data_IF_762079990469
#
_entry.id   IF_762079990469
#
_cell.length_a   1.000
_cell.length_b   1.000
_cell.length_c   1.000
_cell.angle_alpha   90.00
_cell.angle_beta   90.00
_cell.angle_gamma   90.00
#
_symmetry.space_group_name_H-M   'P 1'
#
loop_
_entity.id
_entity.type
_entity.pdbx_description
1 polymer ?
#
# COMPACT_ATOMS: atom_id res chain seq x y z
N UNK A 1 -15.43 -10.72 17.02
CA UNK A 1 -16.09 -10.46 15.56
C UNK A 1 -15.35 -9.28 14.77
N UNK A 2 -14.99 -10.20 13.77
CA UNK A 2 -13.77 -9.41 12.92
C UNK A 2 -14.84 -8.98 11.62
N UNK A 3 -14.68 -7.28 11.31
CA UNK A 3 -15.35 -6.37 10.76
C UNK A 3 -15.47 -6.43 9.21
N UNK A 4 -14.99 -7.49 8.71
CA UNK A 4 -14.24 -7.69 7.16
C UNK A 4 -15.52 -7.87 6.20
N UNK A 5 -16.14 -8.57 7.04
CA UNK A 5 -17.74 -9.22 6.24
C UNK A 5 -18.76 -8.84 6.39
N UNK A 6 -18.96 -7.51 7.22
CA UNK A 6 -19.63 -6.30 7.03
C UNK A 6 -19.39 -5.34 5.94
N UNK A 7 -18.10 -5.30 5.64
CA UNK A 7 -17.43 -4.31 4.14
C UNK A 7 -17.69 -5.25 3.23
N UNK A 8 -17.22 -6.71 3.38
CA UNK A 8 -17.34 -7.31 2.22
C UNK A 8 -18.61 -7.08 1.62
N UNK A 9 -20.12 -7.42 2.67
CA UNK A 9 -20.91 -7.50 1.86
C UNK A 9 -21.81 -6.16 1.77
N UNK A 10 -21.46 -4.73 2.15
CA UNK A 10 -21.83 -3.70 1.68
C UNK A 10 -20.75 -3.92 0.41
N UNK A 11 -19.64 -3.95 0.36
CA UNK A 11 -18.91 -3.58 -1.33
C UNK A 11 -19.74 -4.71 -2.04
N UNK A 12 -20.03 -5.63 -2.05
CA UNK A 12 -20.93 -6.42 -2.79
C UNK A 12 -22.58 -6.04 -3.58
N UNK A 13 -23.08 -5.46 -2.27
CA UNK A 13 -24.27 -4.61 -2.77
C UNK A 13 -24.04 -3.44 -3.59
N UNK A 14 -23.32 -2.86 -3.46
CA UNK A 14 -22.91 -1.67 -4.14
C UNK A 14 -22.46 -1.54 -5.40
N UNK A 15 -21.38 -3.07 -5.57
CA UNK A 15 -21.06 -3.21 -6.88
C UNK A 15 -22.04 -3.78 -7.83
N UNK A 16 -22.88 -4.55 -7.08
CA UNK A 16 -23.42 -5.21 -7.70
C UNK A 16 -25.04 -4.15 -8.11
N UNK A 17 -25.67 -3.14 -8.14
CA UNK A 17 -26.22 -2.23 -7.69
C UNK A 17 -26.18 -1.62 -9.18
N UNK A 18 -27.59 -1.47 -9.98
CA UNK A 18 -28.37 -1.41 -10.82
C UNK A 18 -28.46 0.22 -10.86
N UNK A 19 -27.63 0.75 -10.83
CA UNK A 19 -27.23 2.54 -11.08
C UNK A 19 -26.19 3.13 -10.13
N UNK A 20 -25.93 4.03 -9.56
CA UNK A 20 -25.14 4.58 -8.70
C UNK A 20 -24.64 4.62 -7.62
N UNK A 21 -24.35 3.71 -7.09
CA UNK A 21 -23.81 3.31 -5.93
C UNK A 21 -22.83 3.87 -5.14
N UNK A 22 -22.59 3.84 -4.05
CA UNK A 22 -21.61 4.88 -2.59
C UNK A 22 -21.01 3.45 -1.62
N UNK A 23 -19.84 3.42 -1.38
CA UNK A 23 -19.34 2.43 -0.46
C UNK A 23 -19.00 3.56 0.44
N UNK A 24 -19.44 3.68 1.79
CA UNK A 24 -19.23 4.75 2.64
C UNK A 24 -18.69 3.74 4.05
N UNK A 25 -17.51 4.36 4.17
CA UNK A 25 -17.25 4.56 5.89
C UNK A 25 -17.16 5.71 6.54
N UNK A 26 -18.21 5.43 7.31
CA UNK A 26 -18.68 6.68 8.18
C UNK A 26 -17.63 7.09 8.93
N UNK A 27 -18.00 8.23 9.57
CA UNK A 27 -16.82 8.91 10.72
C UNK A 27 -17.22 7.72 12.02
N UNK A 28 -15.82 7.68 12.91
CA UNK A 28 -15.43 6.55 13.51
C UNK A 28 -14.53 5.79 13.29
N UNK A 29 -13.95 5.06 14.35
CA UNK A 29 -12.95 4.12 13.86
C UNK A 29 -13.14 2.74 14.09
N UNK A 30 -12.45 2.52 12.37
CA UNK A 30 -13.23 0.41 12.28
C UNK A 30 -12.17 -0.37 12.28
N UNK A 31 -11.78 -1.11 13.44
CA UNK A 31 -10.46 -2.28 13.04
C UNK A 31 -11.32 -3.22 11.89
N UNK A 32 -10.04 -3.18 11.27
CA UNK A 32 -10.08 -3.80 10.12
C UNK A 32 -9.43 -4.93 9.90
N UNK A 33 -9.11 -6.14 9.48
CA UNK A 33 -8.87 -7.37 9.29
C UNK A 33 -8.17 -7.23 7.22
N UNK A 34 -7.46 -7.93 6.99
CA UNK A 34 -7.24 -7.84 5.63
C UNK A 34 -9.07 -7.73 4.86
N UNK A 35 -8.65 -7.54 3.33
CA UNK A 35 -10.14 -7.27 2.61
C UNK A 35 -9.21 -6.94 1.09
N UNK A 36 -10.38 -7.82 0.32
CA UNK A 36 -10.47 -7.90 -1.11
C UNK A 36 -12.21 -7.17 -1.32
N UNK A 37 -11.33 -6.01 -2.30
CA UNK A 37 -13.30 -5.46 -2.85
C UNK A 37 -12.82 -5.91 -4.33
N UNK A 38 -13.48 -6.76 -5.29
CA UNK A 38 -13.09 -7.35 -6.33
C UNK A 38 -14.27 -6.78 -7.07
N UNK A 39 -13.90 -6.59 -8.82
CA UNK A 39 -15.34 -6.54 -9.44
C UNK A 39 -14.61 -7.35 -10.78
N UNK A 40 -15.55 -7.20 -12.02
CA UNK A 40 -15.90 -6.17 -12.33
C UNK A 40 -17.27 -6.16 -11.82
N UNK A 41 -17.83 -4.75 -11.92
CA UNK A 41 -19.51 -4.23 -11.15
C UNK A 41 -20.05 -4.38 -12.08
N UNK A 42 -21.31 -4.33 -11.63
CA UNK A 42 -22.43 -3.44 -12.53
C UNK A 42 -22.37 -2.56 -14.11
N UNK A 43 -22.81 -2.80 -15.18
CA UNK A 43 -22.24 -2.21 -16.26
C UNK A 43 -20.71 -1.37 -16.36
N UNK A 44 -19.99 -2.30 -15.62
CA UNK A 44 -18.46 -2.21 -15.75
C UNK A 44 -17.74 -0.69 -15.18
N UNK A 45 -18.89 0.01 -14.13
CA UNK A 45 -18.80 0.99 -13.18
C UNK A 45 -18.92 0.67 -11.94
N UNK A 46 -17.69 0.82 -10.95
CA UNK A 46 -17.39 0.84 -9.86
C UNK A 46 -17.86 1.89 -9.04
N UNK A 47 -18.63 1.33 -7.79
CA UNK A 47 -19.05 2.54 -7.18
C UNK A 47 -18.44 3.67 -6.29
N UNK A 48 -18.97 4.20 -6.01
CA UNK A 48 -17.87 5.74 -5.40
C UNK A 48 -17.77 5.10 -4.07
N UNK A 49 -16.16 4.97 -3.59
CA UNK A 49 -15.53 5.29 -2.22
C UNK A 49 -15.50 6.24 -1.65
N UNK A 50 -16.13 6.31 -0.24
CA UNK A 50 -16.20 7.25 0.77
C UNK A 50 -15.46 7.22 2.14
N UNK A 51 -14.18 7.24 2.33
CA UNK A 51 -13.84 6.86 3.94
C UNK A 51 -13.78 8.45 4.28
N UNK A 52 -14.73 8.71 5.19
CA UNK A 52 -14.43 9.56 6.01
C UNK A 52 -14.28 9.37 7.36
N UNK A 53 -14.50 8.15 8.17
CA UNK A 53 -13.83 8.05 9.21
C UNK A 53 -12.36 7.50 9.51
N UNK A 54 -11.75 6.82 10.16
CA UNK A 54 -10.40 5.82 10.60
C UNK A 54 -10.59 4.13 9.71
N UNK A 55 -9.81 3.49 9.19
CA UNK A 55 -9.43 2.57 9.21
C UNK A 55 -8.71 2.00 10.17
N UNK A 56 -8.45 0.91 10.91
CA UNK A 56 -7.51 0.75 11.51
C UNK A 56 -6.91 -0.69 11.31
N UNK A 57 -5.62 -0.98 10.91
CA UNK A 57 -5.28 -2.69 10.90
C UNK A 57 -5.05 -2.96 12.43
N UNK A 58 -5.16 -4.30 12.30
CA UNK A 58 -5.33 -5.21 13.14
C UNK A 58 -3.72 -5.64 13.45
N UNK A 59 -3.24 -6.25 14.54
CA UNK A 59 -1.77 -6.09 14.94
C UNK A 59 -1.80 -7.77 14.11
N UNK A 60 -0.44 -7.77 13.52
CA UNK A 60 -0.15 -9.65 13.40
C UNK A 60 -0.62 -10.23 12.41
N UNK A 61 -1.33 -9.45 11.15
CA UNK A 61 -1.72 -10.21 10.33
C UNK A 61 -0.67 -10.73 9.16
N UNK A 62 -0.59 -12.01 8.98
CA UNK A 62 1.21 -12.78 8.35
C UNK A 62 0.88 -12.81 6.71
N UNK A 63 -0.10 -13.29 6.27
CA UNK A 63 -0.10 -13.77 5.20
C UNK A 63 -0.30 -13.39 3.54
N UNK A 64 -1.32 -11.86 3.65
CA UNK A 64 -1.16 -11.55 2.56
C UNK A 64 0.07 -10.58 2.38
N UNK A 65 0.36 -10.39 1.19
CA UNK A 65 1.02 -8.90 0.27
C UNK A 65 -0.14 -7.59 0.36
N UNK A 66 -1.10 -7.93 1.10
CA UNK A 66 -1.60 -6.17 0.85
C UNK A 66 -2.74 -6.11 2.47
N UNK A 67 -3.22 -5.37 3.08
CA UNK A 67 -3.82 -5.30 3.70
C UNK A 67 -5.46 -4.77 3.28
N UNK A 68 -5.86 -3.76 2.22
CA UNK A 68 -6.95 -3.78 1.84
C UNK A 68 -6.65 -3.46 0.22
N UNK A 69 -7.04 -4.21 -0.41
CA UNK A 69 -6.83 -4.53 -2.26
C UNK A 69 -7.97 -3.98 -2.52
N UNK A 70 -7.94 -3.56 -4.09
CA UNK A 70 -8.75 -3.16 -5.03
C UNK A 70 -8.39 -3.78 -6.11
N UNK A 71 -9.29 -4.75 -6.83
CA UNK A 71 -9.08 -5.10 -8.30
C UNK A 71 -10.12 -5.03 -9.22
N UNK A 72 -9.57 -4.79 -10.71
CA UNK A 72 -10.67 -5.02 -11.71
C UNK A 72 -12.08 -3.95 -11.74
N UNK A 73 -11.25 -3.13 -10.97
CA UNK A 73 -12.22 -1.90 -11.05
C UNK A 73 -12.04 -0.90 -12.31
N UNK A 74 -13.24 -0.20 -12.79
CA UNK A 74 -13.30 0.44 -13.90
C UNK A 74 -14.37 1.68 -13.54
N UNK A 75 -13.58 3.44 -13.89
CA UNK A 75 -13.87 4.37 -12.91
C UNK A 75 -14.12 4.25 -11.49
N UNK A 76 -13.38 3.99 -10.86
CA UNK A 76 -13.52 3.99 -9.38
C UNK A 76 -13.21 5.32 -8.64
N UNK A 77 -14.18 5.82 -8.27
CA UNK A 77 -13.71 7.11 -7.33
C UNK A 77 -13.72 7.31 -5.88
N UNK A 78 -12.30 7.23 -5.34
CA UNK A 78 -12.52 7.00 -3.90
C UNK A 78 -11.98 7.95 -3.61
N UNK A 79 -12.11 8.38 -2.20
CA UNK A 79 -11.68 9.75 -1.21
C UNK A 79 -12.72 9.26 -0.18
N UNK A 80 -12.71 11.25 0.55
CA UNK A 80 -13.62 11.27 1.73
C UNK A 80 -13.19 12.00 2.80
N UNK A 81 -11.86 12.30 2.76
CA UNK A 81 -10.87 12.98 4.52
C UNK A 81 -10.64 12.30 5.26
N UNK A 82 -11.27 10.95 4.97
CA UNK A 82 -10.84 9.79 6.38
C UNK A 82 -9.44 9.23 6.18
N UNK A 83 -8.87 8.31 7.36
CA UNK A 83 -7.55 8.07 7.49
C UNK A 83 -8.01 6.62 7.20
N UNK A 84 -6.75 5.89 7.09
CA UNK A 84 -6.44 4.64 6.71
C UNK A 84 -4.79 4.83 7.70
N UNK A 85 -4.75 3.43 8.78
CA UNK A 85 -3.58 3.09 9.80
C UNK A 85 -3.02 2.02 10.00
N UNK A 86 -2.09 1.89 8.94
CA UNK A 86 -1.89 0.45 8.87
C UNK A 86 -1.16 0.03 10.39
N UNK A 87 -0.76 0.62 11.39
CA UNK A 87 -0.18 0.09 13.17
C UNK A 87 0.92 -0.66 12.36
N UNK A 88 1.89 -0.15 12.04
CA UNK A 88 3.37 -0.21 11.04
C UNK A 88 4.33 -0.49 12.41
N UNK A 89 4.41 0.05 13.51
CA UNK A 89 5.34 0.14 14.48
C UNK A 89 6.28 -1.38 14.74
N UNK A 90 5.24 -2.46 15.09
CA UNK A 90 5.92 -3.54 15.23
C UNK A 90 6.93 -3.97 13.93
N UNK A 91 6.29 -4.00 12.74
CA UNK A 91 6.64 -4.08 11.42
C UNK A 91 8.71 -3.75 11.63
N UNK A 92 8.80 -2.51 12.38
CA UNK A 92 9.79 -1.92 11.60
C UNK A 92 10.89 -1.96 12.81
N UNK A 93 11.00 -3.19 13.69
CA UNK A 93 11.58 -3.24 14.88
C UNK A 93 12.52 -3.89 14.39
N UNK A 94 12.29 -5.00 13.19
CA UNK A 94 12.99 -6.47 13.00
C UNK A 94 14.64 -6.16 12.72
N UNK A 95 14.96 -4.64 12.36
CA UNK A 95 16.67 -4.71 11.52
C UNK A 95 17.05 -3.78 12.57
N UNK A 96 17.37 -3.51 13.40
CA UNK A 96 18.96 -2.97 14.24
C UNK A 96 20.13 -3.62 13.03
N UNK A 97 20.07 -2.64 12.44
CA UNK A 97 21.40 -2.86 11.57
C UNK A 97 22.19 -2.54 13.02
N UNK A 98 22.55 -3.34 13.70
CA UNK A 98 23.33 -2.86 14.57
C UNK A 98 25.14 -3.39 13.78
N UNK A 99 25.65 -1.81 14.17
CA UNK A 99 26.61 -1.59 13.34
C UNK A 99 27.93 -2.29 13.64
N UNK A 100 27.79 -3.42 14.20
CA UNK A 100 28.45 -4.61 14.56
C UNK A 100 27.87 -6.07 13.72
N UNK A 101 28.19 -6.29 12.54
CA UNK A 101 28.01 -7.54 11.56
C UNK A 101 29.32 -8.15 12.06
N UNK A 102 29.45 -8.19 13.35
CA UNK A 102 30.20 -9.82 13.63
C UNK A 102 29.50 -10.99 14.02
N UNK A 103 28.77 -11.60 13.19
CA UNK A 103 28.87 -12.92 13.57
C UNK A 103 29.13 -14.00 12.70
N UNK A 104 30.69 -14.68 13.22
CA UNK A 104 31.44 -15.59 12.13
C UNK A 104 30.31 -16.80 12.60
N UNK A 105 29.88 -17.26 10.95
CA UNK A 105 29.90 -19.10 11.26
C UNK A 105 30.52 -19.40 9.75
N UNK A 106 32.02 -19.72 10.02
CA UNK A 106 32.38 -20.74 8.83
C UNK A 106 31.61 -22.10 8.53
N UNK A 107 30.83 -21.65 7.37
CA UNK A 107 30.43 -22.89 6.59
C UNK A 107 31.59 -23.62 5.88
N UNK A 108 31.82 -24.58 6.25
CA UNK A 108 33.23 -25.63 5.25
C UNK A 108 32.60 -26.29 4.39
N UNK A 109 32.63 -26.44 3.24
CA UNK A 109 32.95 -27.23 2.04
C UNK A 109 33.85 -28.62 1.95
N UNK A 110 33.56 -29.80 2.48
CA UNK A 110 34.38 -31.05 2.62
C UNK A 110 35.80 -30.82 1.44
N UNK A 111 35.46 -30.61 0.42
CA UNK A 111 36.42 -30.93 -0.51
C UNK A 111 36.69 -29.47 -1.85
N UNK A 112 36.83 -27.81 -0.64
CA UNK A 112 37.56 -26.91 -1.43
C UNK A 112 37.45 -25.85 -0.05
N UNK A 113 38.58 -25.19 -0.23
CA UNK A 113 39.00 -24.19 0.61
C UNK A 113 38.44 -22.72 0.40
N UNK A 114 37.47 -22.75 -0.59
CA UNK A 114 36.70 -21.60 -0.58
C UNK A 114 35.99 -20.84 0.89
N UNK A 115 36.21 -20.21 1.10
CA UNK A 115 35.54 -18.94 2.58
C UNK A 115 34.57 -18.28 1.62
N UNK A 116 33.06 -18.89 1.52
CA UNK A 116 32.05 -18.34 1.37
C UNK A 116 32.40 -17.22 2.56
N UNK A 117 32.04 -15.92 2.68
CA UNK A 117 31.31 -15.04 3.60
C UNK A 117 30.27 -15.29 3.62
N UNK A 118 29.25 -16.22 3.82
CA UNK A 118 27.95 -16.45 3.96
C UNK A 118 27.39 -15.07 4.91
N UNK A 119 26.67 -13.96 4.18
CA UNK A 119 25.64 -13.95 5.44
C UNK A 119 24.54 -14.29 4.91
N UNK A 120 24.35 -15.14 5.86
CA UNK A 120 22.97 -15.79 6.19
C UNK A 120 22.42 -14.45 7.18
N UNK A 121 22.12 -13.61 5.83
CA UNK A 121 20.85 -12.24 6.46
C UNK A 121 19.44 -13.71 6.64
N UNK A 122 19.35 -13.14 7.69
CA UNK A 122 17.48 -13.60 8.08
C UNK A 122 16.95 -12.81 6.73
N UNK A 123 16.71 -13.10 5.74
CA UNK A 123 16.01 -13.15 4.66
C UNK A 123 14.82 -13.92 5.01
N UNK A 124 14.05 -13.80 6.37
CA UNK A 124 13.01 -14.04 6.62
C UNK A 124 11.79 -13.04 5.92
N UNK A 125 11.66 -13.14 4.49
CA UNK A 125 10.62 -12.58 3.76
C UNK A 125 10.00 -11.30 4.79
N UNK A 126 10.59 -10.02 4.76
CA UNK A 126 9.90 -9.17 4.96
C UNK A 126 8.57 -8.79 4.33
N UNK A 127 7.42 -9.86 4.42
CA UNK A 127 6.21 -9.49 3.22
C UNK A 127 5.80 -7.77 3.16
N UNK A 128 6.31 -7.59 2.29
CA UNK A 128 6.01 -6.09 1.98
C UNK A 128 4.64 -5.69 1.52
N UNK A 129 4.15 -5.82 2.42
CA UNK A 129 2.64 -5.88 2.84
C UNK A 129 1.79 -4.01 2.62
N UNK A 130 1.18 -4.17 1.71
CA UNK A 130 0.87 -2.92 1.10
C UNK A 130 0.16 -2.82 1.66
N UNK A 131 -0.33 -1.49 2.00
CA UNK A 131 -1.67 -1.15 2.79
C UNK A 131 -3.09 -0.42 1.70
N UNK A 132 -2.53 -0.11 0.94
CA UNK A 132 -3.70 0.25 0.09
C UNK A 132 -3.09 -0.66 -1.70
N UNK A 133 -3.74 -1.55 -2.06
CA UNK A 133 -3.10 -2.00 -3.47
C UNK A 133 -4.44 -1.86 -4.58
N UNK A 134 -4.50 -1.63 -5.36
CA UNK A 134 -5.12 -1.40 -6.73
C UNK A 134 -3.98 -2.27 -7.62
N UNK A 135 -5.19 -3.09 -8.43
CA UNK A 135 -4.66 -4.07 -9.43
C UNK A 135 -5.34 -3.96 -10.56
N UNK A 136 -4.82 -4.07 -12.07
CA UNK A 136 -5.72 -3.71 -12.42
C UNK A 136 -7.19 -2.94 -13.29
N UNK A 137 -6.94 -1.48 -12.19
CA UNK A 137 -7.56 -0.57 -12.37
C UNK A 137 -7.53 0.54 -13.23
N UNK A 138 -8.74 0.86 -13.82
CA UNK A 138 -8.56 1.51 -14.93
C UNK A 138 -9.56 2.80 -14.91
N UNK A 139 -9.66 4.20 -15.12
CA UNK A 139 -9.87 5.47 -15.61
C UNK A 139 -10.58 5.89 -14.22
N UNK A 140 -9.55 5.72 -13.06
CA UNK A 140 -10.06 5.88 -11.72
C UNK A 140 -8.92 6.91 -11.09
N UNK A 141 -9.80 7.57 -9.91
CA UNK A 141 -9.60 8.95 -9.22
C UNK A 141 -9.50 8.16 -7.67
N UNK A 142 -8.02 8.28 -7.17
CA UNK A 142 -7.63 8.40 -5.67
C UNK A 142 -7.55 9.76 -5.24
N UNK A 143 -8.18 10.10 -3.87
CA UNK A 143 -7.97 11.75 -3.65
C UNK A 143 -8.52 11.86 -2.39
N UNK A 144 -7.75 13.07 -1.68
CA UNK A 144 -7.95 13.43 -0.04
C UNK A 144 -8.29 12.52 0.86
N UNK A 145 -7.33 11.67 1.56
CA UNK A 145 -7.09 10.01 2.05
C UNK A 145 -5.47 10.50 2.55
N UNK A 146 -5.68 10.50 4.31
CA UNK A 146 -4.47 10.61 4.73
C UNK A 146 -3.97 8.99 4.93
N UNK A 147 -3.06 8.47 5.00
CA UNK A 147 -2.42 7.05 5.04
C UNK A 147 -1.13 7.31 6.43
N UNK A 148 -1.54 6.55 7.37
CA UNK A 148 -0.69 6.53 8.27
C UNK A 148 0.40 5.17 8.50
N UNK A 149 1.72 5.11 8.99
CA UNK A 149 2.19 4.18 9.49
C UNK A 149 1.65 2.42 9.06
N UNK A 150 2.48 2.41 7.90
CA UNK A 150 2.00 1.60 6.84
C UNK A 150 2.50 0.21 7.65
N UNK A 151 2.98 -0.86 7.62
CA UNK A 151 3.79 -2.25 7.76
C UNK A 151 4.83 -2.33 6.76
N UNK A 152 4.60 -1.84 5.50
CA UNK A 152 5.74 -1.48 4.45
C UNK A 152 4.88 -0.58 3.72
N UNK A 153 4.80 -0.99 2.43
CA UNK A 153 4.30 0.23 1.40
C UNK A 153 3.08 0.54 1.58
N UNK A 154 2.27 2.11 1.80
CA UNK A 154 1.54 2.38 1.79
C UNK A 154 0.38 2.29 0.56
N UNK A 155 0.88 2.60 -0.20
CA UNK A 155 0.03 3.27 -1.67
C UNK A 155 0.70 2.07 -2.74
N UNK A 156 0.39 1.09 -3.66
CA UNK A 156 0.59 0.24 -4.41
C UNK A 156 -0.52 -0.02 -5.86
N UNK A 157 0.06 0.62 -6.70
CA UNK A 157 -0.55 0.68 -7.96
C UNK A 157 0.31 -0.44 -8.99
N UNK A 158 -0.67 -1.29 -9.22
CA UNK A 158 0.17 -2.33 -10.38
C UNK A 158 -0.84 -2.74 -11.54
N UNK A 159 -0.63 -2.76 -12.80
CA UNK A 159 -1.42 -3.37 -13.72
C UNK A 159 -2.22 -2.00 -14.18
N UNK A 160 -2.29 -0.99 -13.52
CA UNK A 160 -3.42 -0.32 -13.64
C UNK A 160 -3.26 0.62 -14.71
N UNK A 161 -4.35 1.21 -15.01
CA UNK A 161 -4.27 2.33 -16.67
C UNK A 161 -5.81 3.84 -16.57
N UNK A 162 -4.61 4.80 -16.83
CA UNK A 162 -4.97 6.22 -16.90
C UNK A 162 -5.64 6.27 -15.30
N UNK A 163 -5.25 6.59 -14.33
CA UNK A 163 -4.96 6.70 -13.01
C UNK A 163 -4.79 8.27 -12.58
N UNK A 164 -5.66 9.20 -11.91
CA UNK A 164 -5.46 10.03 -11.02
C UNK A 164 -5.53 10.58 -9.46
N UNK A 165 -4.21 10.68 -9.26
CA UNK A 165 -3.86 10.89 -7.65
C UNK A 165 -4.01 12.13 -7.19
N UNK A 166 -4.30 12.27 -6.13
CA UNK A 166 -4.25 13.85 -6.00
C UNK A 166 -4.50 13.93 -4.69
N UNK A 167 -4.04 15.18 -3.84
CA UNK A 167 -4.07 15.67 -2.08
C UNK A 167 -4.21 14.67 -1.47
N UNK A 168 -3.14 13.32 -1.44
CA UNK A 168 -2.90 12.69 -0.30
C UNK A 168 -2.01 13.03 0.46
N UNK A 169 -1.91 12.71 2.08
CA UNK A 169 -1.13 12.69 3.23
C UNK A 169 -1.15 11.34 3.69
N UNK A 170 0.45 11.04 3.49
CA UNK A 170 0.79 9.94 4.15
C UNK A 170 1.99 10.36 4.71
N UNK A 171 2.38 9.31 5.94
CA UNK A 171 3.23 9.96 6.96
C UNK A 171 3.18 8.22 7.34
N UNK A 172 4.74 8.24 7.34
CA UNK A 172 5.50 7.29 8.73
C UNK A 172 6.40 8.13 9.43
N UNK A 173 7.26 7.83 10.51
CA UNK A 173 8.78 7.74 11.08
C UNK A 173 10.16 7.66 9.96
N UNK A 174 10.35 8.58 10.30
CA UNK A 174 11.82 8.83 9.46
C UNK A 174 12.51 7.38 9.37
N UNK A 175 12.84 6.88 10.66
CA UNK A 175 13.03 5.45 11.34
C UNK A 175 12.70 4.02 10.54
N UNK A 176 11.53 4.20 9.57
CA UNK A 176 10.55 3.27 9.47
C UNK A 176 11.17 2.71 8.34
N UNK A 177 11.70 1.53 8.35
CA UNK A 177 12.32 1.26 7.29
C UNK A 177 11.64 0.35 5.95
N UNK A 178 11.01 0.85 4.68
CA UNK A 178 10.81 -0.27 3.55
C UNK A 178 8.77 0.35 3.96
N UNK A 179 8.54 1.76 3.85
CA UNK A 179 7.59 2.44 4.28
C UNK A 179 7.42 3.54 2.76
N UNK A 180 7.46 2.81 1.58
CA UNK A 180 7.76 3.40 0.91
C UNK A 180 6.16 4.18 0.42
N UNK A 181 6.06 5.56 -0.02
CA UNK A 181 4.81 6.11 -0.44
C UNK A 181 3.72 5.75 -1.05
N UNK A 182 4.15 6.02 -2.60
CA UNK A 182 3.39 5.65 -3.70
C UNK A 182 4.60 4.26 -4.41
N UNK A 183 4.36 3.47 -4.65
CA UNK A 183 4.46 2.42 -5.67
C UNK A 183 4.15 2.08 -6.62
N UNK A 184 4.36 2.28 -8.09
CA UNK A 184 4.32 2.02 -9.12
C UNK A 184 4.42 1.24 -10.24
N UNK A 185 3.91 -0.10 -10.96
CA UNK A 185 4.65 -0.84 -11.40
C UNK A 185 3.42 -1.48 -12.11
N UNK A 186 3.94 -1.73 -13.55
CA UNK A 186 3.39 -2.13 -14.64
C UNK A 186 2.24 -1.30 -15.42
N UNK A 187 2.54 0.03 -14.92
CA UNK A 187 1.32 0.83 -14.88
C UNK A 187 1.39 2.31 -16.16
N UNK A 188 0.28 2.21 -16.72
CA UNK A 188 0.60 3.01 -17.97
C UNK A 188 -0.65 4.31 -17.34
N UNK A 189 -0.05 5.50 -17.74
CA UNK A 189 -0.75 7.15 -17.41
C UNK A 189 -1.21 6.46 -16.37
N UNK A 190 -0.29 7.33 -15.42
CA UNK A 190 -0.28 7.81 -13.80
C UNK A 190 -0.22 9.53 -13.71
N UNK A 191 -0.91 9.87 -13.43
CA UNK A 191 -0.90 10.99 -12.90
C UNK A 191 -0.96 11.60 -11.16
N UNK A 192 0.12 11.63 -10.61
CA UNK A 192 -0.07 11.74 -8.72
C UNK A 192 0.62 13.29 -8.83
N UNK A 193 -0.23 13.82 -8.10
CA UNK A 193 -0.06 15.94 -7.95
C UNK A 193 -0.40 16.33 -6.04
N UNK A 194 -0.16 17.17 -5.71
CA UNK A 194 -0.48 18.25 -5.20
C UNK A 194 -0.76 17.19 -3.71
N UNK A 195 0.60 16.39 -3.45
CA UNK A 195 0.34 15.60 -2.06
C UNK A 195 1.78 15.75 -1.22
N UNK A 196 1.34 15.51 -0.02
CA UNK A 196 2.42 15.39 0.75
C UNK A 196 2.93 13.66 1.51
N UNK A 197 4.33 13.65 1.45
CA UNK A 197 4.38 12.56 1.52
C UNK A 197 5.54 12.48 2.44
N UNK A 198 5.46 11.83 3.54
CA UNK A 198 6.82 11.76 4.67
C UNK A 198 7.00 10.34 4.77
N UNK A 199 7.94 9.68 4.85
CA UNK A 199 8.38 8.19 5.31
C UNK A 199 9.49 7.64 5.33
N UNK A 200 9.95 6.82 5.41
CA UNK A 200 11.01 6.31 6.41
C UNK A 200 12.12 5.39 5.08
N UNK A 201 11.65 5.96 3.68
CA UNK A 201 11.95 5.12 2.54
C UNK A 201 11.70 6.21 1.18
N UNK A 202 11.18 5.30 -0.06
CA UNK A 202 11.14 6.65 -1.53
C UNK A 202 9.72 7.33 -0.87
N UNK A 203 9.66 8.23 -1.54
CA UNK A 203 7.61 9.02 -1.41
C UNK A 203 6.95 8.41 -2.14
N UNK A 204 7.85 8.12 -3.67
CA UNK A 204 7.35 8.03 -5.03
C UNK A 204 8.54 6.54 -5.40
N UNK A 205 7.80 5.47 -5.67
CA UNK A 205 9.06 4.56 -6.63
C UNK A 205 7.89 4.06 -7.93
N UNK A 206 9.02 4.13 -9.06
CA UNK A 206 8.06 3.91 -10.24
C UNK A 206 9.29 2.45 -10.58
N UNK A 207 8.35 1.46 -10.45
CA UNK A 207 8.46 -0.05 -10.80
C UNK A 207 8.89 -0.24 -12.29
N UNK A 208 9.36 -1.62 -12.81
CA UNK A 208 9.87 -1.50 -14.38
C UNK A 208 8.47 -1.90 -15.05
N UNK A 209 8.03 -1.36 -15.70
CA UNK A 209 7.24 -1.54 -16.55
C UNK A 209 6.44 -0.61 -17.11
N UNK A 210 6.15 0.28 -16.51
CA UNK A 210 5.59 1.42 -15.86
C UNK A 210 5.80 2.53 -17.17
N UNK A 211 4.96 3.07 -17.27
CA UNK A 211 4.93 4.49 -18.59
C UNK A 211 4.00 5.38 -18.08
N UNK A 212 4.64 6.34 -18.90
CA UNK A 212 3.41 7.84 -19.09
C UNK A 212 3.52 8.06 -17.35
N UNK A 213 3.77 8.32 -17.00
CA UNK A 213 3.97 8.73 -15.43
C UNK A 213 4.11 10.25 -15.21
N UNK A 214 3.28 10.88 -14.42
CA UNK A 214 3.62 12.59 -14.06
C UNK A 214 3.40 12.24 -12.92
N UNK A 215 4.26 13.19 -12.36
CA UNK A 215 3.74 13.37 -10.77
C UNK A 215 4.89 14.99 -10.97
N UNK A 216 3.74 15.99 -10.03
CA UNK A 216 4.10 17.22 -9.67
C UNK A 216 3.53 17.84 -8.64
N UNK A 217 4.40 19.17 -7.88
CA UNK A 217 3.47 19.33 -6.75
C UNK A 217 3.44 18.40 -5.81
N UNK A 218 4.81 17.52 -5.27
CA UNK A 218 5.01 16.73 -4.62
C UNK A 218 5.28 17.39 -3.24
N UNK A 219 5.16 17.39 -1.66
CA UNK A 219 6.49 17.65 -0.79
C UNK A 219 6.34 16.36 -0.53
N UNK A 220 7.68 16.22 -0.86
CA UNK A 220 8.45 14.88 -0.25
C UNK A 220 9.78 14.91 0.49
N UNK A 221 9.21 14.15 2.05
CA UNK A 221 10.66 14.32 2.89
C UNK A 221 9.77 13.81 4.16
N UNK A 222 10.95 13.07 5.53
CA UNK A 222 11.90 12.63 4.74
C UNK A 222 12.85 12.20 4.13
N UNK A 223 11.65 11.01 3.70
CA UNK A 223 12.74 9.93 2.57
C UNK A 223 13.63 9.74 1.80
N UNK A 224 14.11 8.89 1.12
CA UNK A 224 14.49 8.58 -0.04
C UNK A 224 13.99 9.29 -1.30
N UNK A 225 13.61 10.17 -1.47
CA UNK A 225 13.01 11.01 -2.28
C UNK A 225 11.94 10.80 -3.90
N UNK A 226 11.96 10.99 -4.55
CA UNK A 226 11.19 10.46 -5.96
C UNK A 226 12.71 9.03 -6.80
N UNK A 227 12.03 8.32 -7.04
CA UNK A 227 12.95 7.12 -7.22
C UNK A 227 12.15 5.83 -8.81
#
# INVERSE_FOLDING_TARGET
>A
MYVCQAFLAAWSAACRFKGKAAFVVPKGTFKLSPVHFEGPCYDGRSPSVRIRGVLQALAGFSDDNYWIKFSDLNRLSMGGGGEIDGQGADSWSGNKCDKDCKLSSTVRFPRSSIVVRSCMISLLTVALIQTLKFDGVRNSKVARLSLLNSKAFHVKFHRCDNINVSGLKISAPQNSRNTDGIHIAVTNGITIRSSIIGTGDDCISVGQGSRNVTISNIICGPGHGIR
#
